data_IF_173231295477
#
_entry.id   IF_173231295477
#
_cell.length_a   1.000
_cell.length_b   1.000
_cell.length_c   1.000
_cell.angle_alpha   90.00
_cell.angle_beta   90.00
_cell.angle_gamma   90.00
#
_symmetry.space_group_name_H-M   'P 1'
#
loop_
_entity.id
_entity.type
_entity.pdbx_description
1 polymer ?
#
# COMPACT_ATOMS: atom_id res chain seq x y z
N UNK A 1 -15.58 -16.56 -2.99
CA UNK A 1 -15.22 -15.88 -2.04
C UNK A 1 -16.80 -15.09 -1.89
N UNK A 2 -17.75 -15.87 -0.47
CA UNK A 2 -18.90 -15.34 -0.69
C UNK A 2 -19.29 -14.19 0.06
N UNK A 3 -19.90 -13.48 -0.64
CA UNK A 3 -20.39 -11.82 -0.40
C UNK A 3 -20.82 -11.66 0.79
N UNK A 4 -21.41 -12.68 1.71
CA UNK A 4 -21.67 -12.88 3.07
C UNK A 4 -20.61 -12.82 4.08
N UNK A 5 -19.13 -13.07 3.62
CA UNK A 5 -18.23 -13.25 4.63
C UNK A 5 -17.70 -11.34 4.69
N UNK A 6 -17.78 -11.22 3.49
CA UNK A 6 -17.29 -9.42 3.49
C UNK A 6 -17.99 -8.52 4.27
N UNK A 7 -19.62 -9.07 4.71
CA UNK A 7 -20.43 -8.41 5.30
C UNK A 7 -20.37 -8.39 6.79
N UNK A 8 -19.46 -9.93 7.24
CA UNK A 8 -19.55 -10.45 8.62
C UNK A 8 -17.82 -9.46 9.00
N UNK A 9 -17.51 -9.44 8.22
CA UNK A 9 -15.61 -8.39 8.31
C UNK A 9 -16.27 -6.78 8.66
N UNK A 10 -17.21 -6.43 7.89
CA UNK A 10 -17.31 -5.11 7.98
C UNK A 10 -18.16 -4.46 9.35
N UNK A 11 -18.92 -6.20 9.60
CA UNK A 11 -19.92 -5.15 11.11
C UNK A 11 -19.43 -6.36 12.31
N UNK A 12 -18.10 -6.58 12.01
CA UNK A 12 -17.22 -7.21 13.21
C UNK A 12 -16.31 -5.67 13.67
N UNK A 13 -16.30 -4.75 12.55
CA UNK A 13 -15.26 -3.64 12.72
C UNK A 13 -15.90 -2.43 13.52
N UNK A 14 -17.54 -2.66 13.74
CA UNK A 14 -18.76 -1.79 13.80
C UNK A 14 -18.46 -1.42 15.40
N UNK A 15 -18.29 -2.32 16.26
CA UNK A 15 -18.48 -2.10 17.93
C UNK A 15 -16.83 -1.23 18.50
N UNK A 16 -15.85 -1.32 17.83
CA UNK A 16 -14.81 -0.32 18.41
C UNK A 16 -15.06 1.27 18.08
N UNK A 17 -15.28 1.64 17.59
CA UNK A 17 -15.45 3.33 17.28
C UNK A 17 -16.49 3.66 18.18
N UNK A 18 -17.58 2.88 19.22
CA UNK A 18 -17.96 3.31 19.90
C UNK A 18 -17.56 2.95 21.75
N UNK A 19 -16.88 1.99 21.52
CA UNK A 19 -16.19 1.88 22.71
C UNK A 19 -15.00 3.39 23.11
N UNK A 20 -14.57 3.97 22.23
CA UNK A 20 -13.82 5.37 22.88
C UNK A 20 -14.74 6.76 23.12
N UNK A 21 -16.28 6.55 22.97
CA UNK A 21 -17.14 7.92 23.27
C UNK A 21 -17.61 7.66 25.02
N UNK A 22 -17.19 6.53 25.33
CA UNK A 22 -17.54 6.35 26.87
C UNK A 22 -16.80 6.74 27.89
N UNK A 23 -15.66 7.30 27.41
CA UNK A 23 -14.44 7.12 28.48
C UNK A 23 -13.83 8.28 28.67
N UNK A 24 -14.87 9.44 28.22
CA UNK A 24 -15.04 10.70 28.70
C UNK A 24 -14.86 11.42 30.06
N UNK A 25 -13.75 11.52 31.24
CA UNK A 25 -14.11 11.18 32.49
C UNK A 25 -14.78 12.93 32.58
N UNK A 26 -15.78 12.26 33.59
CA UNK A 26 -17.19 12.83 33.85
C UNK A 26 -15.85 13.98 34.79
N UNK A 27 -15.82 15.71 34.47
CA UNK A 27 -15.25 16.65 35.39
C UNK A 27 -16.06 17.02 36.20
N UNK A 28 -16.21 16.09 37.81
CA UNK A 28 -16.46 16.70 38.49
C UNK A 28 -15.50 18.02 39.12
N UNK A 29 -16.25 18.96 39.16
CA UNK A 29 -15.64 19.95 39.39
C UNK A 29 -15.62 19.99 41.20
N UNK A 30 -14.14 19.23 41.71
CA UNK A 30 -14.08 19.55 42.76
C UNK A 30 -12.86 20.25 42.81
N UNK A 31 -12.56 21.17 44.17
CA UNK A 31 -11.70 21.89 43.80
C UNK A 31 -10.08 21.35 44.41
N UNK A 32 -9.52 21.25 43.20
CA UNK A 32 -8.22 21.31 43.17
C UNK A 32 -7.35 21.84 43.62
N UNK A 33 -7.12 23.25 44.07
CA UNK A 33 -6.47 24.14 44.33
C UNK A 33 -5.76 23.71 45.49
N UNK A 34 -6.04 22.45 46.26
CA UNK A 34 -4.97 22.16 47.61
C UNK A 34 -4.50 20.84 46.90
N UNK A 35 -4.20 20.22 45.57
CA UNK A 35 -3.21 19.19 45.12
C UNK A 35 -2.25 20.17 44.47
N UNK A 36 -2.79 21.06 43.67
CA UNK A 36 -1.70 21.75 42.62
C UNK A 36 -0.68 22.69 43.68
N UNK A 37 -0.38 22.46 44.37
CA UNK A 37 0.80 23.22 45.41
C UNK A 37 1.43 22.30 45.93
N UNK A 38 1.44 21.09 46.33
CA UNK A 38 2.73 19.85 46.26
C UNK A 38 3.55 19.25 45.17
N UNK A 39 2.80 19.22 43.80
CA UNK A 39 3.63 18.78 42.83
C UNK A 39 4.43 19.94 42.02
N UNK A 40 5.05 20.78 42.55
CA UNK A 40 6.31 21.53 42.01
C UNK A 40 7.27 21.02 40.72
N UNK A 41 7.23 19.72 41.06
CA UNK A 41 8.35 19.33 40.06
C UNK A 41 7.54 18.76 38.71
N UNK A 42 6.11 18.37 38.66
CA UNK A 42 5.42 17.88 37.88
C UNK A 42 5.12 19.29 37.08
N UNK A 43 5.17 20.67 37.10
CA UNK A 43 5.36 21.50 35.93
C UNK A 43 6.01 21.61 34.75
N UNK A 44 7.25 20.77 34.95
CA UNK A 44 8.10 20.51 33.76
C UNK A 44 7.77 19.44 32.97
N UNK A 45 6.63 18.33 33.62
CA UNK A 45 6.56 17.58 32.86
C UNK A 45 5.65 17.80 31.63
N UNK A 46 6.28 17.46 30.36
CA UNK A 46 5.76 17.55 29.28
C UNK A 46 4.24 17.17 28.58
N UNK A 47 3.14 18.45 28.37
CA UNK A 47 1.61 18.02 29.00
C UNK A 47 1.81 16.88 27.92
N UNK A 48 0.96 15.96 27.89
CA UNK A 48 0.42 14.57 27.46
C UNK A 48 -0.12 15.19 25.95
N UNK A 49 0.81 14.48 24.82
CA UNK A 49 0.33 15.93 23.46
C UNK A 49 -0.99 14.80 22.99
N UNK A 50 -2.08 15.93 23.64
CA UNK A 50 -3.50 15.96 23.02
C UNK A 50 -3.75 16.28 21.74
N UNK A 51 -3.49 16.17 20.34
CA UNK A 51 -3.84 16.68 19.51
C UNK A 51 -2.55 16.20 18.20
N UNK A 52 -2.93 16.55 17.04
CA UNK A 52 -1.98 16.19 15.51
C UNK A 52 -1.13 17.22 15.49
N UNK A 53 0.04 16.46 16.35
CA UNK A 53 1.13 17.00 15.74
C UNK A 53 1.93 17.70 14.39
N UNK A 54 1.43 17.01 13.66
CA UNK A 54 1.32 16.94 12.05
C UNK A 54 -0.58 16.69 11.60
N UNK A 55 -0.48 18.38 11.12
CA UNK A 55 -1.33 18.03 10.35
C UNK A 55 -1.46 17.66 8.75
N UNK A 56 -2.21 16.95 7.92
CA UNK A 56 -2.08 16.33 6.81
C UNK A 56 -3.49 16.61 6.18
N UNK A 57 -4.28 17.49 6.91
CA UNK A 57 -5.57 18.29 6.10
C UNK A 57 -5.09 19.20 5.04
N UNK A 58 -5.58 19.10 3.48
CA UNK A 58 -5.69 20.13 2.34
C UNK A 58 -4.14 19.96 2.16
N UNK A 59 -3.48 19.37 2.25
CA UNK A 59 -2.43 19.18 1.75
C UNK A 59 -1.69 18.06 0.60
N UNK A 60 -0.86 18.19 -0.29
CA UNK A 60 -0.93 17.24 -1.18
C UNK A 60 0.71 16.75 -0.70
N UNK A 61 0.85 15.22 -0.75
CA UNK A 61 1.89 14.32 -0.97
C UNK A 61 2.55 13.61 -2.39
N UNK A 62 3.92 13.82 -1.89
CA UNK A 62 4.43 13.35 -3.41
C UNK A 62 5.50 12.28 -2.97
N UNK A 63 5.81 10.99 -2.69
CA UNK A 63 6.33 9.81 -2.44
C UNK A 63 7.00 9.13 -3.58
N UNK A 64 7.76 9.39 -4.26
CA UNK A 64 8.95 8.37 -4.83
C UNK A 64 8.71 6.92 -4.35
N UNK A 65 8.70 6.17 -5.50
CA UNK A 65 8.45 4.47 -4.35
C UNK A 65 9.55 3.53 -5.23
N UNK A 66 9.64 2.85 -3.84
CA UNK A 66 10.43 1.34 -4.98
C UNK A 66 9.43 0.12 -4.03
N UNK A 67 9.37 -0.75 -4.78
CA UNK A 67 8.25 -1.85 -4.78
C UNK A 67 8.77 -2.90 -4.81
N UNK A 68 9.05 -4.07 -4.48
CA UNK A 68 9.03 -5.42 -4.66
C UNK A 68 8.46 -6.07 -4.57
N UNK A 69 8.08 -7.24 -5.51
CA UNK A 69 7.14 -8.46 -5.69
C UNK A 69 7.43 -9.30 -4.77
N UNK A 70 6.18 -10.06 -4.60
CA UNK A 70 5.98 -11.12 -3.63
C UNK A 70 5.48 -12.35 -4.34
N UNK A 71 5.85 -13.55 -4.25
CA UNK A 71 4.97 -14.39 -4.96
C UNK A 71 4.54 -15.20 -5.56
N UNK A 72 5.52 -14.61 -6.49
CA UNK A 72 5.17 -14.84 -8.02
C UNK A 72 6.43 -15.94 -8.40
N UNK A 73 5.98 -16.79 -8.90
CA UNK A 73 6.83 -18.37 -9.23
C UNK A 73 7.98 -18.10 -10.40
N UNK A 74 7.58 -17.18 -11.21
CA UNK A 74 8.35 -17.13 -12.30
C UNK A 74 8.92 -15.69 -12.54
N UNK A 75 8.59 -14.50 -11.87
CA UNK A 75 9.29 -13.34 -12.12
C UNK A 75 9.21 -12.93 -10.42
N UNK A 76 10.53 -12.01 -10.99
CA UNK A 76 10.80 -11.06 -9.83
C UNK A 76 10.67 -10.09 -10.06
N UNK A 77 9.89 -8.82 -9.86
CA UNK A 77 9.70 -7.25 -10.18
C UNK A 77 9.64 -6.45 -8.94
N UNK A 78 10.66 -5.47 -10.05
CA UNK A 78 10.60 -4.27 -9.03
C UNK A 78 10.22 -3.16 -9.70
N UNK A 79 9.75 -2.47 -9.04
CA UNK A 79 9.14 -1.44 -9.31
C UNK A 79 9.23 0.12 -8.32
N UNK A 80 10.01 0.98 -10.00
CA UNK A 80 10.41 2.42 -9.62
C UNK A 80 9.22 3.41 -9.66
N UNK A 81 8.60 4.10 -8.62
CA UNK A 81 7.50 5.21 -9.53
C UNK A 81 7.07 6.15 -8.56
N UNK A 82 6.05 6.75 -8.27
CA UNK A 82 5.77 7.39 -7.52
C UNK A 82 4.05 7.41 -7.52
N UNK A 83 4.48 8.32 -6.01
CA UNK A 83 2.67 8.54 -5.46
C UNK A 83 2.42 9.78 -5.56
N UNK A 84 1.39 10.09 -5.63
CA UNK A 84 0.66 11.56 -5.39
C UNK A 84 -0.24 11.22 -4.40
N UNK A 85 -0.41 11.99 -3.26
CA UNK A 85 -1.79 11.76 -2.69
C UNK A 85 -2.41 13.33 -2.56
N UNK A 86 -3.44 13.45 -2.48
CA UNK A 86 -4.09 14.71 -1.93
C UNK A 86 -5.15 14.20 -1.03
N UNK A 87 -4.80 14.84 0.57
CA UNK A 87 -5.41 14.59 1.38
C UNK A 87 -6.46 15.83 2.00
N UNK A 88 -7.86 15.21 1.69
CA UNK A 88 -9.16 16.31 2.01
C UNK A 88 -9.43 16.16 3.90
N UNK A 89 -8.87 15.78 4.44
CA UNK A 89 -8.88 15.22 5.53
C UNK A 89 -8.20 15.01 6.48
N UNK A 90 -7.48 14.85 7.74
CA UNK A 90 -6.65 14.22 8.18
C UNK A 90 -6.26 12.55 8.45
N UNK A 91 -8.02 11.86 7.98
CA UNK A 91 -8.20 10.54 7.45
C UNK A 91 -8.42 9.81 6.16
N UNK A 92 -9.11 11.12 5.38
CA UNK A 92 -9.50 10.54 3.97
C UNK A 92 -8.29 11.48 2.79
N UNK A 93 -7.63 10.31 1.91
CA UNK A 93 -6.66 10.96 1.00
C UNK A 93 -7.76 10.14 -0.06
N UNK A 94 -7.22 10.89 -1.35
CA UNK A 94 -7.12 10.52 -2.80
C UNK A 94 -5.26 10.29 -3.67
N UNK A 95 -5.06 9.09 -3.92
CA UNK A 95 -3.86 8.81 -4.30
C UNK A 95 -3.96 8.41 -5.79
N UNK A 96 -3.06 9.37 -6.47
CA UNK A 96 -2.62 8.38 -7.85
C UNK A 96 -1.27 8.12 -7.87
N UNK A 97 -1.18 6.66 -8.59
CA UNK A 97 -0.10 5.89 -8.34
C UNK A 97 0.24 5.59 -9.90
N UNK A 98 2.10 5.39 -10.07
CA UNK A 98 2.56 5.16 -11.40
C UNK A 98 3.56 4.60 -11.13
N UNK A 99 3.79 3.17 -11.97
CA UNK A 99 5.53 2.63 -11.67
C UNK A 99 5.70 1.57 -12.62
N UNK A 100 7.46 2.22 -13.34
CA UNK A 100 7.87 0.59 -14.09
C UNK A 100 8.29 -0.23 -13.41
N UNK A 101 7.91 -1.21 -14.11
CA UNK A 101 8.53 -2.58 -13.42
C UNK A 101 9.79 -3.00 -14.05
N UNK A 102 10.76 -3.38 -13.75
CA UNK A 102 11.56 -4.37 -14.26
C UNK A 102 11.78 -5.94 -13.74
N UNK A 103 11.78 -6.87 -14.35
CA UNK A 103 11.30 -7.96 -14.28
C UNK A 103 12.66 -8.65 -14.56
N UNK A 104 12.83 -9.64 -14.07
CA UNK A 104 14.06 -10.65 -13.71
C UNK A 104 13.29 -12.01 -13.30
N UNK A 105 14.10 -13.34 -13.86
CA UNK A 105 13.56 -14.36 -13.35
C UNK A 105 13.58 -15.30 -12.31
N UNK A 106 13.05 -15.55 -11.77
CA UNK A 106 12.69 -15.80 -9.99
C UNK A 106 13.89 -17.08 -10.03
N UNK A 107 14.53 -17.08 -8.36
CA UNK A 107 15.24 -18.19 -8.38
C UNK A 107 14.62 -19.25 -8.24
N UNK A 108 13.11 -19.38 -7.66
CA UNK A 108 12.60 -20.31 -7.65
C UNK A 108 11.89 -21.04 -8.72
N UNK A 109 12.12 -20.27 -9.98
CA UNK A 109 11.44 -20.66 -11.53
C UNK A 109 12.58 -21.63 -12.08
N UNK A 110 12.44 -22.93 -12.43
CA UNK A 110 12.70 -24.37 -13.06
C UNK A 110 12.08 -24.93 -14.03
N UNK A 111 13.26 -25.19 -14.65
CA UNK A 111 12.67 -25.94 -16.21
C UNK A 111 13.60 -27.10 -16.06
N UNK A 112 12.57 -28.61 -15.83
CA UNK A 112 13.58 -29.51 -15.81
C UNK A 112 13.22 -30.66 -17.34
N UNK A 113 13.92 -30.49 -18.50
CA UNK A 113 13.95 -31.35 -19.54
C UNK A 113 13.63 -32.96 -19.29
N UNK A 114 13.03 -33.66 -19.47
CA UNK A 114 13.51 -35.03 -19.17
C UNK A 114 14.32 -35.75 -19.40
N UNK A 115 15.39 -35.34 -20.32
CA UNK A 115 16.76 -35.73 -20.64
C UNK A 115 17.90 -34.70 -19.97
N UNK A 116 17.92 -33.97 -19.38
CA UNK A 116 19.11 -32.98 -18.63
C UNK A 116 18.50 -32.22 -17.12
N UNK A 117 19.13 -32.21 -16.48
CA UNK A 117 19.36 -31.80 -15.61
C UNK A 117 18.67 -30.38 -15.21
N UNK A 118 17.56 -29.69 -14.10
CA UNK A 118 16.75 -28.90 -13.91
C UNK A 118 17.73 -27.87 -13.90
N UNK A 119 17.27 -26.64 -14.90
CA UNK A 119 17.83 -25.61 -14.77
C UNK A 119 16.59 -24.10 -15.29
N UNK A 120 17.69 -22.68 -14.67
CA UNK A 120 16.70 -21.91 -14.85
C UNK A 120 15.93 -21.11 -16.36
N UNK A 121 14.86 -21.33 -16.42
CA UNK A 121 14.50 -20.93 -17.88
C UNK A 121 14.90 -19.72 -18.49
N UNK A 122 15.03 -19.09 -19.70
CA UNK A 122 15.25 -17.98 -20.23
C UNK A 122 14.31 -17.52 -20.75
N UNK A 123 14.42 -16.28 -20.91
CA UNK A 123 13.31 -14.97 -21.10
C UNK A 123 12.42 -15.32 -22.55
N UNK A 124 13.07 -16.09 -23.54
CA UNK A 124 12.45 -16.80 -24.64
C UNK A 124 11.90 -18.03 -24.40
N UNK A 125 12.39 -18.78 -23.65
CA UNK A 125 11.33 -19.73 -23.00
C UNK A 125 10.32 -19.62 -22.05
N UNK A 126 9.84 -18.45 -21.35
CA UNK A 126 8.96 -18.49 -21.27
C UNK A 126 8.02 -17.07 -21.74
N UNK A 127 8.60 -16.84 -22.57
CA UNK A 127 7.74 -15.42 -23.69
C UNK A 127 6.78 -16.26 -24.34
N UNK A 128 5.67 -15.30 -23.96
CA UNK A 128 3.70 -16.29 -24.32
C UNK A 128 3.64 -17.49 -23.94
N UNK A 129 4.26 -18.35 -22.76
CA UNK A 129 3.99 -19.15 -22.51
C UNK A 129 4.00 -19.40 -20.86
N UNK A 130 4.32 -18.50 -20.23
CA UNK A 130 4.22 -18.09 -18.95
C UNK A 130 3.29 -16.69 -18.35
N UNK A 131 3.14 -16.65 -17.27
CA UNK A 131 2.41 -15.24 -17.12
C UNK A 131 3.36 -13.90 -17.51
N UNK A 132 2.47 -13.01 -17.72
CA UNK A 132 2.61 -11.67 -18.71
C UNK A 132 4.18 -11.03 -18.11
N UNK A 133 4.82 -10.19 -18.24
CA UNK A 133 5.71 -9.39 -17.72
C UNK A 133 4.84 -8.39 -17.48
N UNK A 134 4.92 -7.42 -16.34
CA UNK A 134 4.09 -6.54 -16.28
C UNK A 134 5.41 -5.28 -16.30
N UNK A 135 5.57 -3.97 -17.12
CA UNK A 135 5.99 -3.03 -17.42
C UNK A 135 5.14 -2.06 -16.73
N UNK A 136 4.09 -1.38 -16.66
CA UNK A 136 3.66 -0.39 -15.94
C UNK A 136 2.65 -1.09 -15.02
N UNK A 137 2.68 0.22 -14.48
CA UNK A 137 1.48 -0.13 -12.89
C UNK A 137 1.22 1.05 -12.76
N UNK A 138 -0.14 1.31 -12.90
CA UNK A 138 -0.97 2.90 -12.61
C UNK A 138 -2.49 2.12 -11.45
N UNK A 139 -2.59 3.27 -10.45
CA UNK A 139 -3.59 3.22 -9.62
C UNK A 139 -3.76 4.66 -9.19
N UNK A 140 -5.38 4.62 -8.74
CA UNK A 140 -6.00 5.22 -8.30
C UNK A 140 -6.90 5.02 -6.71
N UNK A 141 -6.10 5.40 -5.90
CA UNK A 141 -6.34 4.70 -4.76
C UNK A 141 -6.92 5.71 -3.58
N UNK A 142 -8.17 4.99 -3.31
CA UNK A 142 -9.02 6.07 -1.93
C UNK A 142 -7.78 5.51 -0.47
N UNK A 143 -7.39 6.56 0.18
CA UNK A 143 -6.92 6.39 1.05
C UNK A 143 -7.29 6.76 2.67
N UNK A 144 -7.53 5.50 3.13
CA UNK A 144 -8.12 5.66 4.87
C UNK A 144 -7.52 5.70 6.24
N UNK A 145 -7.24 6.83 6.94
CA UNK A 145 -5.93 6.69 7.78
C UNK A 145 -6.81 6.74 9.37
N UNK A 146 -7.12 5.41 9.65
CA UNK A 146 -8.22 5.39 11.06
C UNK A 146 -7.53 5.73 12.00
N UNK A 147 -5.95 4.85 12.30
CA UNK A 147 -4.96 5.25 13.19
C UNK A 147 -4.00 6.23 12.98
N UNK A 148 -3.95 7.02 13.77
CA UNK A 148 -2.93 8.13 14.37
C UNK A 148 -1.80 7.55 15.76
N UNK A 149 -0.89 7.56 15.89
CA UNK A 149 -0.17 6.97 17.47
C UNK A 149 1.40 8.22 17.18
N UNK A 150 2.06 8.33 18.53
CA UNK A 150 3.51 8.50 19.10
C UNK A 150 4.03 7.26 19.53
N UNK A 151 5.33 6.98 18.69
CA UNK A 151 6.34 6.18 19.26
C UNK A 151 7.44 6.75 19.51
N UNK A 152 7.85 6.49 21.06
CA UNK A 152 9.21 6.85 21.49
C UNK A 152 10.40 5.89 20.63
N UNK A 153 10.78 6.31 20.13
CA UNK A 153 12.24 6.14 19.56
C UNK A 153 13.61 6.80 20.51
N UNK A 154 14.27 5.24 20.87
CA UNK A 154 15.50 5.52 21.35
C UNK A 154 15.69 6.58 22.59
N UNK A 155 14.59 6.45 23.70
CA UNK A 155 14.40 7.38 24.91
C UNK A 155 14.41 8.73 24.48
N UNK A 156 14.81 9.77 23.64
CA UNK A 156 15.20 11.18 23.43
C UNK A 156 13.93 11.43 21.98
N UNK A 157 13.92 10.35 21.47
CA UNK A 157 13.24 11.08 19.94
C UNK A 157 11.68 10.38 20.39
N UNK A 158 10.60 10.91 19.51
CA UNK A 158 9.68 11.01 18.91
C UNK A 158 8.74 10.85 17.54
N UNK A 159 8.78 9.48 17.05
CA UNK A 159 8.09 9.65 15.56
C UNK A 159 6.92 9.57 15.76
N UNK A 160 5.97 10.44 15.17
CA UNK A 160 4.32 9.93 14.67
C UNK A 160 4.51 8.63 13.54
N UNK A 161 3.34 8.28 13.33
CA UNK A 161 3.16 7.46 13.01
C UNK A 161 1.46 7.31 12.85
N UNK A 162 1.42 7.13 11.35
CA UNK A 162 -0.15 7.00 10.87
C UNK A 162 -0.38 5.59 10.23
N UNK A 163 -1.41 5.14 10.59
CA UNK A 163 -1.67 3.24 9.93
C UNK A 163 -2.91 3.86 8.66
N UNK A 164 -2.95 3.29 7.45
CA UNK A 164 -4.38 3.63 6.62
C UNK A 164 -4.29 2.05 5.89
N UNK A 165 -5.32 2.55 5.40
CA UNK A 165 -5.75 1.38 4.40
C UNK A 165 -5.99 2.67 2.95
N UNK A 166 -5.96 1.36 2.13
CA UNK A 166 -5.87 1.69 0.28
C UNK A 166 -6.80 0.79 0.03
N UNK A 167 -7.65 1.42 -1.40
CA UNK A 167 -7.82 0.80 -2.31
C UNK A 167 -8.50 1.26 -3.34
N UNK A 168 -8.70 0.98 -4.91
CA UNK A 168 -8.71 1.18 -5.76
C UNK A 168 -8.81 0.42 -7.00
N UNK A 169 -9.29 1.39 -8.02
CA UNK A 169 -8.77 0.40 -9.26
C UNK A 169 -7.27 0.56 -9.57
N UNK A 170 -7.07 -0.48 -10.10
CA UNK A 170 -5.40 -0.61 -11.12
C UNK A 170 -5.57 -1.19 -12.48
N UNK A 171 -4.58 -0.61 -13.35
CA UNK A 171 -4.25 -0.42 -15.01
C UNK A 171 -2.90 -0.82 -14.66
N UNK A 172 -3.01 -2.52 -15.44
CA UNK A 172 -1.28 -2.57 -15.66
C UNK A 172 -1.24 -3.04 -17.17
N UNK A 173 -0.28 -2.68 -17.69
CA UNK A 173 0.72 -3.01 -19.08
C UNK A 173 1.45 -4.13 -18.68
N UNK A 174 1.00 -5.00 -19.77
CA UNK A 174 1.84 -6.39 -19.56
C UNK A 174 2.30 -6.71 -20.75
N UNK A 175 2.67 -7.87 -20.66
CA UNK A 175 3.35 -8.53 -22.34
C UNK A 175 2.46 -10.26 -22.02
N UNK A 176 1.35 -9.95 -22.88
CA UNK A 176 0.49 -10.91 -23.82
C UNK A 176 0.93 -12.01 -24.48
N UNK A 177 0.61 -12.97 -24.36
CA UNK A 177 1.00 -13.82 -25.38
C UNK A 177 -0.21 -13.46 -26.73
N UNK A 178 0.94 -13.53 -27.89
CA UNK A 178 0.47 -13.01 -29.13
C UNK A 178 -0.94 -14.04 -29.68
N UNK A 179 -2.03 -13.45 -30.25
CA UNK A 179 -3.03 -14.78 -30.92
C UNK A 179 -2.53 -15.62 -31.96
N UNK A 180 -3.55 -16.74 -31.75
CA UNK A 180 -2.81 -18.18 -32.38
C UNK A 180 -1.95 -18.55 -32.11
N UNK A 181 -1.16 -18.94 -33.05
CA UNK A 181 0.61 -19.83 -32.60
C UNK A 181 1.98 -19.33 -32.95
N UNK A 182 1.45 -17.63 -33.02
CA UNK A 182 2.66 -16.91 -33.18
C UNK A 182 3.27 -16.92 -31.79
N UNK A 183 4.69 -16.70 -32.45
CA UNK A 183 5.80 -17.08 -31.01
C UNK A 183 5.38 -15.20 -30.45
N UNK A 184 6.03 -14.81 -29.46
CA UNK A 184 6.29 -14.04 -28.65
C UNK A 184 5.23 -13.45 -28.22
N UNK A 185 5.00 -12.09 -27.64
CA UNK A 185 4.50 -11.39 -26.54
C UNK A 185 4.07 -10.10 -27.49
N UNK A 186 2.70 -9.30 -27.29
CA UNK A 186 2.08 -7.84 -27.09
C UNK A 186 2.18 -7.12 -26.04
N UNK A 187 2.37 -5.99 -26.02
CA UNK A 187 1.70 -5.36 -24.76
C UNK A 187 0.32 -5.16 -24.54
N UNK A 188 -0.24 -5.63 -23.77
CA UNK A 188 -1.75 -5.60 -23.68
C UNK A 188 -2.02 -4.67 -22.41
N UNK A 189 -3.17 -4.20 -21.96
CA UNK A 189 -3.59 -3.45 -20.76
C UNK A 189 -4.62 -4.65 -19.94
N UNK A 190 -4.12 -4.88 -18.51
CA UNK A 190 -5.27 -5.06 -18.30
C UNK A 190 -5.81 -4.25 -17.09
N UNK A 191 -7.37 -4.26 -16.19
CA UNK A 191 -7.65 -3.52 -15.67
C UNK A 191 -8.03 -4.24 -14.45
N UNK A 192 -7.70 -3.87 -12.81
CA UNK A 192 -8.27 -4.63 -12.17
C UNK A 192 -8.41 -3.91 -10.79
N UNK A 193 -8.61 -4.51 -9.60
CA UNK A 193 -8.78 -3.88 -7.87
C UNK A 193 -7.15 -4.12 -7.39
N UNK A 194 -6.99 -2.49 -6.28
CA UNK A 194 -5.61 -3.02 -5.30
C UNK A 194 -6.41 -2.88 -4.14
N UNK A 195 -5.73 -3.33 -3.42
CA UNK A 195 -6.47 -3.01 -1.87
C UNK A 195 -4.55 -3.37 -0.95
N UNK A 196 -4.50 -2.57 0.47
CA UNK A 196 -3.28 -2.36 0.79
C UNK A 196 -3.05 -1.68 2.10
N UNK A 197 -2.24 -2.09 3.08
CA UNK A 197 -2.32 -1.74 4.41
C UNK A 197 -0.80 -1.10 4.08
N UNK A 198 -0.76 0.81 5.33
CA UNK A 198 -0.06 1.25 4.58
C UNK A 198 0.70 1.88 6.02
N UNK A 199 2.15 2.26 6.42
CA UNK A 199 2.15 2.84 7.50
C UNK A 199 3.59 4.13 7.01
N UNK A 200 3.33 5.40 7.83
CA UNK A 200 3.75 6.10 7.44
C UNK A 200 4.44 6.81 8.64
N UNK A 201 5.84 7.08 8.82
CA UNK A 201 6.06 7.76 9.91
C UNK A 201 6.79 9.33 9.42
N UNK A 202 6.19 10.10 10.47
CA UNK A 202 6.31 11.00 9.96
C UNK A 202 7.30 11.68 11.15
N UNK A 203 8.84 11.93 10.68
CA UNK A 203 10.11 12.73 10.82
C UNK A 203 9.85 14.32 11.23
N UNK A 204 9.21 14.87 10.32
CA UNK A 204 8.69 16.62 10.30
C UNK A 204 7.99 16.84 9.64
N UNK A 205 7.67 18.55 9.82
CA UNK A 205 6.56 18.69 9.36
C UNK A 205 6.27 18.75 7.42
N UNK A 206 7.37 18.72 6.45
CA UNK A 206 7.47 18.23 5.34
C UNK A 206 7.78 16.75 5.03
N UNK A 207 7.79 15.74 5.61
CA UNK A 207 8.91 14.57 5.27
C UNK A 207 8.83 13.49 6.04
N UNK A 208 8.08 12.30 5.58
CA UNK A 208 8.09 10.85 6.46
C UNK A 208 8.68 9.79 5.43
N UNK A 209 9.12 8.74 5.88
CA UNK A 209 8.70 7.43 5.49
C UNK A 209 7.32 6.74 5.32
N UNK A 210 7.43 5.67 4.35
CA UNK A 210 6.08 5.26 4.05
C UNK A 210 6.31 3.68 3.53
N UNK A 211 5.70 2.75 4.12
CA UNK A 211 5.66 1.54 4.51
C UNK A 211 4.45 1.04 3.51
N UNK A 212 4.24 0.25 2.53
CA UNK A 212 3.04 0.04 2.41
C UNK A 212 3.16 -1.93 1.56
N UNK A 213 1.82 -2.42 2.21
CA UNK A 213 1.54 -3.94 1.69
C UNK A 213 0.33 -3.67 0.62
N UNK A 214 0.83 -4.10 -0.68
CA UNK A 214 -0.39 -4.06 -1.25
C UNK A 214 -0.49 -5.09 -2.51
N UNK A 215 -2.36 -5.44 -2.54
CA UNK A 215 -2.33 -6.70 -3.78
C UNK A 215 -3.03 -6.43 -4.61
N UNK A 216 -2.59 -6.50 -5.97
CA UNK A 216 -4.05 -6.38 -7.02
C UNK A 216 -3.96 -7.48 -7.81
N UNK A 217 -5.18 -7.22 -7.77
CA UNK A 217 -6.44 -8.64 -8.34
C UNK A 217 -6.47 -7.95 -9.96
N UNK A 218 -6.37 -8.83 -11.02
CA UNK A 218 -6.19 -8.44 -12.62
C UNK A 218 -6.35 -9.69 -13.08
N UNK A 219 -7.22 -9.46 -14.16
CA UNK A 219 -7.46 -10.29 -15.25
C UNK A 219 -6.12 -10.53 -16.77
N UNK A 220 -5.66 -12.08 -16.13
CA UNK A 220 -4.21 -11.34 -17.73
C UNK A 220 -5.37 -12.56 -18.76
N UNK A 221 -4.37 -11.91 -20.04
CA UNK A 221 -4.96 -12.77 -20.93
C UNK A 221 -3.73 -14.26 -20.98
N UNK A 222 -4.35 -15.05 -21.11
CA UNK A 222 -3.18 -16.27 -21.37
C UNK A 222 -3.41 -17.10 -22.22
N UNK A 223 -2.34 -18.13 -23.20
CA UNK A 223 -2.69 -19.27 -23.89
C UNK A 223 -3.69 -20.00 -23.47
N UNK A 224 -4.59 -20.17 -24.34
CA UNK A 224 -5.40 -21.36 -23.96
C UNK A 224 -4.66 -22.81 -24.03
N UNK A 225 -5.37 -23.45 -23.43
CA UNK A 225 -4.52 -25.05 -23.57
C UNK A 225 -4.73 -25.62 -24.80
N UNK A 226 -5.45 -25.31 -25.74
CA UNK A 226 -6.00 -26.20 -26.62
C UNK A 226 -5.76 -25.00 -27.67
N UNK A 227 -5.30 -25.49 -29.50
CA UNK A 227 -4.96 -24.70 -30.11
C UNK A 227 -5.97 -24.42 -31.00
N UNK A 228 -7.47 -25.23 -30.49
CA UNK A 228 -8.54 -24.58 -30.98
C UNK A 228 -9.54 -23.46 -30.05
N UNK A 229 -9.02 -23.61 -28.73
CA UNK A 229 -9.28 -22.63 -27.94
C UNK A 229 -8.95 -21.04 -27.90
N UNK A 230 -9.71 -19.97 -28.29
CA UNK A 230 -9.19 -18.66 -28.71
C UNK A 230 -8.87 -17.99 -27.37
N UNK A 231 -8.09 -16.90 -26.96
CA UNK A 231 -7.52 -16.69 -25.62
C UNK A 231 -8.45 -16.63 -24.70
N UNK A 232 -7.36 -17.39 -23.63
CA UNK A 232 -8.37 -17.52 -22.14
C UNK A 232 -7.86 -16.51 -21.78
N UNK A 233 -8.53 -16.01 -20.38
CA UNK A 233 -8.18 -14.96 -19.30
C UNK A 233 -8.28 -16.02 -18.07
N UNK A 234 -7.22 -15.52 -16.95
CA UNK A 234 -6.96 -15.87 -15.76
C UNK A 234 -7.03 -14.72 -15.00
N UNK A 235 -7.34 -14.95 -13.57
CA UNK A 235 -7.06 -13.57 -12.90
C UNK A 235 -6.12 -13.86 -12.04
N UNK A 236 -5.16 -13.12 -11.84
CA UNK A 236 -3.71 -12.91 -10.96
C UNK A 236 -3.93 -12.11 -9.91
N UNK A 237 -3.38 -12.44 -9.08
CA UNK A 237 -2.94 -11.31 -8.11
C UNK A 237 -1.43 -11.25 -7.72
N UNK A 238 -1.45 -10.17 -7.40
CA UNK A 238 -0.03 -10.03 -7.07
C UNK A 238 0.75 -8.77 -6.07
N UNK A 239 1.52 -9.49 -5.05
CA UNK A 239 1.41 -8.96 -4.08
C UNK A 239 2.62 -7.90 -3.94
N UNK A 240 2.68 -6.66 -3.79
CA UNK A 240 3.59 -5.76 -3.55
C UNK A 240 3.89 -5.23 -2.02
N UNK A 241 5.80 -4.76 -2.02
CA UNK A 241 6.01 -4.32 -0.46
C UNK A 241 6.26 -3.09 -1.05
N UNK A 242 5.86 -2.10 -0.52
CA UNK A 242 6.44 -0.48 -1.15
C UNK A 242 7.06 0.02 -0.07
N UNK A 243 8.70 0.74 -0.40
CA UNK A 243 9.40 1.47 0.41
C UNK A 243 8.93 3.02 -0.42
N UNK A 244 8.80 3.41 0.70
CA UNK A 244 8.79 5.72 -0.55
C UNK A 244 8.85 6.76 1.13
N UNK A 245 9.41 7.73 0.57
CA UNK A 245 9.55 8.85 0.97
C UNK A 245 9.02 9.99 0.70
N UNK A 246 8.02 10.23 1.77
CA UNK A 246 6.85 11.12 1.73
C UNK A 246 7.07 12.51 1.61
N UNK A 247 6.63 13.58 0.55
CA UNK A 247 6.95 14.79 0.80
C UNK A 247 5.67 15.82 0.48
N UNK A 248 5.37 16.68 1.55
CA UNK A 248 4.33 17.06 1.99
C UNK A 248 4.28 18.53 1.77
N UNK A 249 3.59 19.29 1.12
CA UNK A 249 3.14 20.55 0.22
C UNK A 249 1.94 21.62 0.38
N UNK A 250 1.57 22.44 0.82
CA UNK A 250 2.86 23.06 1.87
C UNK A 250 3.36 22.42 3.02
N UNK A 251 4.68 23.60 3.09
CA UNK A 251 4.98 23.21 4.35
C UNK A 251 5.18 24.17 5.26
N UNK A 252 4.06 25.14 5.40
CA UNK A 252 3.60 25.77 6.44
C UNK A 252 2.60 25.53 6.53
N UNK A 253 1.78 25.50 7.70
CA UNK A 253 0.77 25.86 8.35
C UNK A 253 -0.34 26.78 8.59
N UNK A 254 -0.94 27.52 7.61
CA UNK A 254 -1.81 28.93 8.05
C UNK A 254 -2.75 27.75 8.96
N UNK A 255 -3.03 28.60 10.16
CA UNK A 255 -3.56 28.15 10.76
C UNK A 255 -4.74 29.07 10.42
N UNK A 256 -5.77 28.75 10.39
CA UNK A 256 -6.95 29.23 9.96
C UNK A 256 -8.05 28.63 11.03
#
# INVERSE_FOLDING_TARGET
MNARLLLLVLLALAPVARAQQDLAPSREAGDTSALDRDIGPLKDRVPPVTGYTFLMARRFEIAPTFSLSFRDAFWTKYVIGATATYHFTETIGLALRAGYAFTSISNSAQICPPSEACRKPTFEELDGKGPGQIKLITGLDFEWAPLYGKISLLAEGFAHFNLYLIGGPVAIQYQAPKDGNAPGSDAAWAVGGEAGLGMRFVFNRWMALRFELRDAIYREKTKGATETTGASYQIRNQLFFDIGLSFFFPNSFTEG
#
